data_IF_791952691940
#
_entry.id   IF_791952691940
#
_cell.length_a   1.000
_cell.length_b   1.000
_cell.length_c   1.000
_cell.angle_alpha   90.00
_cell.angle_beta   90.00
_cell.angle_gamma   90.00
#
_symmetry.space_group_name_H-M   'P 1'
#
loop_
_entity.id
_entity.type
_entity.pdbx_description
1 polymer ?
#
# COMPACT_ATOMS: atom_id res chain seq x y z
N UNK A 1 -53.54 -16.59 24.85
CA UNK A 1 -51.96 -16.77 24.01
C UNK A 1 -50.96 -16.37 25.68
N UNK A 2 -50.40 -17.11 25.84
CA UNK A 2 -49.53 -16.81 27.35
C UNK A 2 -48.27 -16.61 27.04
N UNK A 3 -47.82 -15.53 27.87
CA UNK A 3 -46.34 -15.30 27.81
C UNK A 3 -45.23 -16.18 27.44
N UNK A 4 -45.77 -17.54 27.66
CA UNK A 4 -44.62 -18.44 27.58
C UNK A 4 -44.66 -19.09 25.98
N UNK A 5 -45.36 -18.88 25.22
CA UNK A 5 -45.38 -19.23 23.58
C UNK A 5 -44.99 -18.02 23.07
N UNK A 6 -44.88 -16.84 23.54
CA UNK A 6 -44.41 -15.74 22.66
C UNK A 6 -42.82 -16.01 22.70
N UNK A 7 -41.95 -16.53 23.88
CA UNK A 7 -40.70 -16.67 24.20
C UNK A 7 -40.41 -17.89 23.32
N UNK A 8 -41.02 -18.93 23.00
CA UNK A 8 -40.51 -19.96 22.00
C UNK A 8 -40.63 -19.97 20.97
N UNK A 9 -41.07 -19.05 20.56
CA UNK A 9 -41.61 -18.24 18.66
C UNK A 9 -40.13 -18.05 18.81
N UNK A 10 -39.72 -16.99 19.59
CA UNK A 10 -38.73 -15.66 18.91
C UNK A 10 -37.60 -16.21 19.39
N UNK A 11 -37.36 -17.47 19.93
CA UNK A 11 -36.02 -17.78 20.49
C UNK A 11 -35.62 -19.04 18.77
N UNK A 12 -37.10 -19.48 18.48
CA UNK A 12 -36.76 -20.33 17.06
C UNK A 12 -36.30 -19.62 15.49
N UNK A 13 -36.81 -18.87 15.74
CA UNK A 13 -37.09 -17.52 14.67
C UNK A 13 -34.88 -17.09 15.15
N UNK A 14 -34.93 -17.17 16.60
CA UNK A 14 -33.49 -16.05 16.45
C UNK A 14 -32.36 -17.27 15.98
N UNK A 15 -32.55 -18.84 16.38
CA UNK A 15 -31.89 -19.84 16.42
C UNK A 15 -31.37 -20.09 14.98
N UNK A 16 -32.84 -20.19 14.04
CA UNK A 16 -32.80 -20.17 12.61
C UNK A 16 -31.72 -19.02 12.02
N UNK A 17 -32.31 -17.81 12.22
CA UNK A 17 -31.33 -16.65 11.65
C UNK A 17 -30.01 -17.13 11.54
N UNK A 18 -29.33 -17.17 13.06
CA UNK A 18 -28.02 -17.44 13.55
C UNK A 18 -27.38 -18.97 12.63
N UNK A 19 -27.83 -19.89 12.03
CA UNK A 19 -27.28 -20.73 11.46
C UNK A 19 -27.65 -20.70 10.32
N UNK A 20 -28.26 -19.61 10.00
CA UNK A 20 -28.41 -19.36 7.98
C UNK A 20 -26.98 -17.81 7.73
N UNK A 21 -26.83 -17.59 8.79
CA UNK A 21 -25.39 -16.60 8.68
C UNK A 21 -24.35 -16.95 8.89
N UNK A 22 -24.22 -18.93 9.71
CA UNK A 22 -22.97 -18.90 9.97
C UNK A 22 -22.76 -20.27 8.46
N UNK A 23 -23.47 -20.28 7.81
CA UNK A 23 -23.08 -21.14 6.32
C UNK A 23 -22.76 -20.46 5.51
N UNK A 24 -23.20 -19.53 5.30
CA UNK A 24 -22.46 -18.44 3.93
C UNK A 24 -21.05 -17.44 4.16
N UNK A 25 -20.40 -17.62 4.92
CA UNK A 25 -18.87 -16.97 5.36
C UNK A 25 -18.09 -17.82 4.08
N UNK A 26 -17.71 -18.42 2.72
CA UNK A 26 -17.29 -19.26 2.78
C UNK A 26 -15.97 -18.25 1.31
N UNK A 27 -15.24 -18.04 1.77
CA UNK A 27 -13.97 -17.81 0.51
C UNK A 27 -13.49 -16.61 0.84
N UNK A 28 -12.56 -15.69 1.05
CA UNK A 28 -12.22 -14.97 0.97
C UNK A 28 -10.26 -14.49 0.80
N UNK A 29 -9.52 -15.53 0.30
CA UNK A 29 -8.15 -15.31 0.56
C UNK A 29 -8.62 -13.78 -0.39
N UNK A 30 -8.26 -12.68 0.32
CA UNK A 30 -7.20 -11.45 0.44
C UNK A 30 -5.85 -11.10 -0.32
N UNK A 31 -5.94 -10.86 -1.50
CA UNK A 31 -4.58 -10.76 -2.08
C UNK A 31 -4.76 -8.74 -1.71
N UNK A 32 -3.85 -8.55 -1.35
CA UNK A 32 -3.74 -7.02 -0.86
C UNK A 32 -3.11 -6.26 -1.95
N UNK A 33 -3.34 -5.25 -2.20
CA UNK A 33 -2.76 -4.24 -2.95
C UNK A 33 -2.96 -2.79 -1.97
N UNK A 34 -1.83 -2.29 -1.45
CA UNK A 34 -1.65 -1.07 -0.85
C UNK A 34 -1.54 -0.01 -2.02
N UNK A 35 -2.54 1.21 -1.97
CA UNK A 35 -1.96 1.96 -2.90
C UNK A 35 -0.73 2.69 -2.15
N UNK A 36 0.40 3.20 -3.04
CA UNK A 36 1.64 4.39 -2.41
C UNK A 36 1.01 5.55 -2.67
N UNK A 37 1.35 6.23 -1.53
CA UNK A 37 1.04 7.22 -1.62
C UNK A 37 2.14 8.65 -2.35
N UNK A 38 1.95 9.53 -2.57
CA UNK A 38 2.89 10.32 -3.88
C UNK A 38 4.13 10.21 -3.61
N UNK A 39 4.99 10.39 -4.60
CA UNK A 39 6.68 10.64 -5.29
C UNK A 39 7.42 9.89 -4.33
N UNK A 40 7.84 10.50 -3.04
CA UNK A 40 8.78 9.79 -2.83
C UNK A 40 8.39 8.15 -1.53
N UNK A 41 7.22 8.65 -1.27
CA UNK A 41 6.31 7.45 -0.32
C UNK A 41 6.11 6.13 -0.63
N UNK A 42 6.30 5.63 -1.99
CA UNK A 42 6.18 4.37 -2.66
C UNK A 42 7.11 3.50 -2.48
N UNK A 43 8.36 3.53 -1.39
CA UNK A 43 9.08 2.89 -0.95
C UNK A 43 9.34 2.69 0.18
N UNK A 44 8.36 3.41 1.09
CA UNK A 44 7.70 3.03 2.59
C UNK A 44 6.21 3.05 2.85
N UNK A 45 5.99 1.90 1.76
CA UNK A 45 4.29 1.23 1.90
C UNK A 45 4.57 -0.06 2.65
N UNK A 46 3.41 0.40 3.82
CA UNK A 46 3.10 -0.40 4.34
C UNK A 46 1.97 -1.51 4.20
N UNK A 47 2.63 -2.50 3.71
CA UNK A 47 1.49 -3.71 2.78
C UNK A 47 1.55 -4.87 3.76
N UNK A 48 0.67 -5.18 4.39
CA UNK A 48 0.24 -6.57 4.96
C UNK A 48 -0.03 -7.00 4.22
N UNK A 49 -0.01 -8.95 3.86
CA UNK A 49 -0.18 -9.95 3.06
C UNK A 49 0.17 -9.85 1.66
N UNK A 50 0.94 -9.21 1.29
CA UNK A 50 1.36 -9.01 -0.15
C UNK A 50 1.55 -9.98 -0.39
N UNK A 51 2.14 -10.92 -0.12
CA UNK A 51 2.51 -12.34 -0.60
C UNK A 51 1.76 -13.78 -0.54
N UNK A 52 0.46 -13.39 -0.03
CA UNK A 52 -0.44 -13.89 0.27
C UNK A 52 -1.27 -14.40 -1.31
N UNK A 53 -1.17 -16.16 -1.30
CA UNK A 53 -1.71 -16.89 -2.28
C UNK A 53 -3.03 -16.61 -2.85
N UNK A 54 -3.87 -16.57 -4.37
CA UNK A 54 -5.03 -16.48 -4.36
C UNK A 54 -5.11 -17.62 -5.69
N UNK A 55 -6.07 -17.85 -6.03
CA UNK A 55 -6.20 -18.58 -7.47
C UNK A 55 -6.47 -17.78 -8.47
N UNK A 56 -5.34 -18.62 -9.47
CA UNK A 56 -5.47 -18.50 -11.05
C UNK A 56 -6.22 -17.71 -11.27
N UNK A 57 -6.23 -16.50 -12.26
CA UNK A 57 -7.18 -15.44 -13.30
C UNK A 57 -8.10 -14.50 -12.34
N UNK A 58 -7.48 -14.96 -10.74
CA UNK A 58 -8.29 -14.07 -9.99
C UNK A 58 -8.07 -12.42 -10.57
N UNK A 59 -9.54 -11.08 -10.70
CA UNK A 59 -8.64 -9.91 -10.64
C UNK A 59 -9.51 -9.49 -9.27
N UNK A 60 -8.69 -8.42 -9.39
CA UNK A 60 -8.82 -7.01 -7.75
C UNK A 60 -9.03 -6.07 -9.03
N UNK A 61 -10.54 -5.10 -8.53
CA UNK A 61 -10.49 -3.44 -8.72
C UNK A 61 -10.13 -3.04 -7.42
N UNK A 62 -9.40 -1.90 -7.11
CA UNK A 62 -9.52 -1.26 -6.06
C UNK A 62 -9.83 0.35 -5.93
N UNK A 63 -10.84 0.59 -5.64
CA UNK A 63 -10.93 2.14 -5.06
C UNK A 63 -10.94 2.76 -3.91
N UNK A 64 -9.72 3.58 -3.62
CA UNK A 64 -9.17 3.81 -2.45
C UNK A 64 -8.76 5.63 -1.96
N UNK A 65 -9.57 5.82 -1.07
CA UNK A 65 -9.34 7.32 -0.98
C UNK A 65 -8.66 7.37 0.58
N UNK A 66 -7.32 8.23 0.90
CA UNK A 66 -6.70 8.37 2.03
C UNK A 66 -6.36 9.80 2.28
N UNK A 67 -6.60 10.52 3.31
CA UNK A 67 -6.26 11.77 3.69
C UNK A 67 -4.63 11.28 4.35
N UNK A 68 -3.99 12.59 3.87
CA UNK A 68 -2.79 12.61 4.86
C UNK A 68 -2.15 14.15 5.57
N UNK A 69 -1.88 14.20 6.39
CA UNK A 69 -0.93 15.24 6.81
C UNK A 69 0.46 15.40 7.30
N UNK A 70 1.40 16.10 7.75
CA UNK A 70 2.85 16.51 7.97
C UNK A 70 3.43 16.96 7.27
N UNK A 71 5.01 17.00 7.28
CA UNK A 71 5.57 17.11 6.98
C UNK A 71 6.05 16.78 5.63
N UNK A 72 6.23 15.10 5.72
CA UNK A 72 7.15 14.02 5.04
C UNK A 72 6.74 14.32 3.60
N UNK A 73 5.57 15.21 2.95
CA UNK A 73 5.11 14.76 1.93
C UNK A 73 5.98 15.74 0.63
N UNK A 74 6.69 16.54 1.51
CA UNK A 74 7.88 17.31 0.67
C UNK A 74 9.22 16.51 0.22
N UNK A 75 9.13 17.23 -0.77
CA UNK A 75 10.88 16.17 -0.93
C UNK A 75 12.21 16.72 -0.35
N UNK A 76 12.59 16.10 0.72
CA UNK A 76 13.61 16.32 1.45
C UNK A 76 14.87 17.35 1.19
N UNK A 77 14.88 17.27 0.09
CA UNK A 77 15.95 17.93 -0.91
C UNK A 77 15.31 19.56 -0.93
N UNK A 78 14.55 20.33 -1.28
CA UNK A 78 13.72 21.25 -1.12
C UNK A 78 14.38 22.38 -0.27
N UNK A 79 14.69 23.18 -0.63
CA UNK A 79 14.89 24.36 0.06
C UNK A 79 13.87 25.01 0.78
N UNK A 80 12.97 24.32 1.74
CA UNK A 80 11.90 24.99 1.98
C UNK A 80 11.82 23.96 3.98
N UNK A 81 11.97 25.22 4.78
CA UNK A 81 11.37 25.01 6.71
C UNK A 81 9.88 25.04 6.66
N UNK A 82 9.64 24.56 7.76
CA UNK A 82 8.82 24.68 8.69
C UNK A 82 7.65 24.03 7.90
N UNK A 83 7.58 23.18 6.97
CA UNK A 83 6.69 22.58 5.98
C UNK A 83 5.28 21.95 7.04
N UNK A 84 4.14 22.47 6.27
CA UNK A 84 3.13 21.89 6.58
C UNK A 84 2.22 21.83 5.84
N UNK A 85 1.85 20.36 5.37
CA UNK A 85 1.29 19.31 4.27
C UNK A 85 0.13 18.91 4.35
N UNK A 86 -1.11 19.18 3.30
CA UNK A 86 -2.16 18.12 3.60
C UNK A 86 -2.71 17.59 2.36
N UNK A 87 -2.78 16.47 2.32
CA UNK A 87 -3.19 15.50 1.33
C UNK A 87 -4.33 14.82 1.37
N UNK A 88 -4.50 15.45 -0.03
CA UNK A 88 -5.97 13.82 -0.80
C UNK A 88 -5.54 12.90 -1.32
N UNK A 89 -5.63 11.51 -1.51
CA UNK A 89 -5.11 11.07 -2.12
C UNK A 89 -6.23 9.94 -2.71
N UNK A 90 -6.64 10.21 -4.17
CA UNK A 90 -7.51 8.81 -5.19
C UNK A 90 -6.79 8.00 -6.04
N UNK A 91 -7.25 6.94 -5.64
CA UNK A 91 -6.38 5.86 -5.90
C UNK A 91 -7.40 4.77 -6.48
N UNK A 92 -6.67 4.32 -8.12
CA UNK A 92 -7.68 3.27 -8.81
C UNK A 92 -6.38 2.24 -8.76
N UNK A 93 -6.85 1.28 -8.66
CA UNK A 93 -5.67 -0.07 -8.62
C UNK A 93 -6.41 -0.98 -8.90
N UNK A 94 -5.76 -1.97 -10.24
CA UNK A 94 -5.99 -3.23 -11.02
C UNK A 94 -4.98 -4.36 -10.58
N UNK A 95 -5.38 -5.52 -9.60
CA UNK A 95 -4.49 -6.35 -9.98
C UNK A 95 -4.81 -8.08 -10.54
N UNK A 96 -4.05 -8.80 -11.11
CA UNK A 96 -4.48 -10.34 -11.39
C UNK A 96 -3.29 -11.17 -11.21
N UNK A 97 -3.99 -12.35 -10.73
CA UNK A 97 -3.26 -13.45 -10.56
C UNK A 97 -3.20 -14.08 -11.64
N UNK A 98 -1.67 -14.92 -12.04
CA UNK A 98 -1.17 -15.18 -12.92
C UNK A 98 -0.60 -16.53 -13.03
N UNK A 99 -0.82 -17.46 -13.61
CA UNK A 99 0.62 -18.70 -13.58
C UNK A 99 1.69 -18.65 -14.45
N UNK A 100 2.46 -18.55 -13.25
CA UNK A 100 4.36 -18.33 -14.05
C UNK A 100 5.08 -19.96 -13.51
N UNK A 101 5.17 -20.44 -14.59
CA UNK A 101 5.82 -21.96 -14.37
C UNK A 101 5.41 -22.68 -13.33
N UNK A 102 4.43 -22.82 -13.20
CA UNK A 102 3.20 -23.64 -11.99
C UNK A 102 3.31 -22.83 -10.37
N UNK A 103 4.22 -21.37 -10.36
CA UNK A 103 3.81 -20.51 -9.02
C UNK A 103 3.01 -19.40 -9.15
N UNK A 104 2.38 -18.89 -8.21
CA UNK A 104 1.51 -17.81 -8.29
C UNK A 104 2.31 -16.74 -8.36
N UNK A 105 1.93 -15.73 -9.14
CA UNK A 105 2.31 -14.85 -9.54
C UNK A 105 1.34 -13.58 -9.41
N UNK A 106 1.75 -12.39 -9.19
CA UNK A 106 0.50 -10.99 -9.77
C UNK A 106 1.38 -10.36 -10.54
N UNK A 107 0.07 -9.15 -11.06
CA UNK A 107 0.61 -7.81 -12.02
C UNK A 107 0.21 -7.06 -11.38
N UNK A 108 0.58 -5.70 -10.67
CA UNK A 108 -0.82 -4.81 -9.86
C UNK A 108 -0.15 -3.40 -11.32
N UNK A 109 -1.34 -2.46 -11.18
CA UNK A 109 -1.42 -1.65 -11.89
C UNK A 109 -1.76 -0.44 -10.73
N UNK A 110 -1.57 0.31 -10.29
CA UNK A 110 -2.05 1.78 -9.05
C UNK A 110 -1.94 2.89 -10.36
N UNK A 111 -3.30 3.74 -9.97
CA UNK A 111 -3.00 5.29 -10.60
C UNK A 111 -3.61 6.06 -9.60
N UNK A 112 -2.42 6.52 -9.39
CA UNK A 112 -2.81 7.44 -7.67
C UNK A 112 -3.31 9.13 -8.55
N UNK A 113 -4.21 9.86 -8.25
CA UNK A 113 -4.65 11.21 -7.97
C UNK A 113 -4.41 11.73 -6.69
N UNK A 114 -3.98 12.45 -6.85
CA UNK A 114 -3.63 13.62 -5.27
C UNK A 114 -3.61 14.71 -5.35
N UNK A 115 -4.28 15.65 -4.42
CA UNK A 115 -4.32 17.06 -4.06
C UNK A 115 -3.85 17.25 -2.77
N UNK A 116 -2.74 18.17 -3.33
CA UNK A 116 -1.57 18.88 -2.15
C UNK A 116 -1.66 20.45 -1.76
N UNK A 117 -1.75 20.63 -0.47
CA UNK A 117 -1.68 21.80 -0.03
C UNK A 117 -0.48 21.99 1.04
N UNK A 118 0.56 22.63 0.60
CA UNK A 118 1.96 22.71 0.84
C UNK A 118 2.19 24.29 1.26
N UNK A 119 2.49 24.37 3.03
CA UNK A 119 2.83 25.72 2.98
C UNK A 119 4.73 25.28 3.96
N UNK A 120 5.40 26.50 3.53
CA UNK A 120 6.56 26.81 4.13
C UNK A 120 7.41 28.01 3.78
N UNK A 121 8.13 27.48 4.32
CA UNK A 121 9.26 28.82 4.74
C UNK A 121 10.14 28.86 2.99
N UNK A 122 9.83 29.26 2.13
CA UNK A 122 10.93 28.95 1.31
C UNK A 122 12.22 30.73 1.29
N UNK A 123 12.98 30.11 1.81
CA UNK A 123 14.35 31.53 1.91
C UNK A 123 14.03 32.45 2.64
N UNK A 124 13.10 31.56 4.10
CA UNK A 124 12.68 32.65 4.99
C UNK A 124 11.37 33.91 4.84
N UNK A 125 11.13 33.31 3.29
CA UNK A 125 9.36 34.00 2.74
C UNK A 125 8.59 32.80 3.23
N UNK A 126 7.64 33.57 3.64
CA UNK A 126 6.30 32.47 3.21
C UNK A 126 5.62 32.27 2.15
N UNK A 127 5.55 30.70 1.60
CA UNK A 127 4.70 30.46 0.84
C UNK A 127 4.02 29.37 0.67
N UNK A 128 2.90 28.99 -0.25
CA UNK A 128 1.64 28.34 -0.20
C UNK A 128 1.65 27.80 -1.49
N UNK A 129 1.55 26.64 -1.49
CA UNK A 129 1.19 25.59 -2.82
C UNK A 129 0.01 24.92 -3.08
N UNK A 130 -0.76 24.87 -3.92
CA UNK A 130 -2.05 23.87 -3.93
C UNK A 130 -1.95 23.47 -5.66
N UNK A 131 -1.88 22.08 -5.68
CA UNK A 131 -1.51 21.57 -6.61
C UNK A 131 -2.79 20.40 -6.69
N UNK A 132 -3.41 20.06 -7.98
CA UNK A 132 -3.97 18.32 -8.12
C UNK A 132 -3.93 18.29 -9.27
N UNK A 133 -3.81 16.42 -8.84
CA UNK A 133 -3.59 15.74 -10.69
C UNK A 133 -3.15 14.62 -10.19
N UNK A 134 -2.50 13.92 -11.71
CA UNK A 134 -2.10 12.73 -11.88
C UNK A 134 -0.40 12.51 -11.03
N UNK A 135 -0.33 11.69 -10.31
CA UNK A 135 0.43 11.28 -9.61
C UNK A 135 1.12 9.99 -10.20
N UNK A 136 2.66 9.51 -10.04
CA UNK A 136 3.44 8.63 -10.83
C UNK A 136 2.78 7.39 -10.77
N UNK A 137 1.63 6.73 -11.88
CA UNK A 137 1.21 5.24 -12.01
C UNK A 137 2.70 4.46 -11.61
N UNK A 138 2.23 3.37 -10.80
CA UNK A 138 3.28 2.44 -10.46
C UNK A 138 2.50 0.93 -10.99
N UNK A 139 3.51 -0.13 -11.40
CA UNK A 139 3.32 -1.54 -11.97
C UNK A 139 4.24 -2.38 -11.28
N UNK A 140 3.38 -3.13 -10.73
CA UNK A 140 4.86 -4.47 -9.93
C UNK A 140 4.15 -5.73 -10.36
N UNK A 141 5.21 -6.30 -10.31
CA UNK A 141 5.32 -8.00 -10.78
C UNK A 141 5.56 -9.00 -9.82
N UNK A 142 5.25 -9.76 -9.29
CA UNK A 142 5.65 -10.45 -8.25
C UNK A 142 5.35 -11.92 -8.33
N UNK A 143 5.70 -12.82 -7.88
CA UNK A 143 6.07 -13.94 -8.09
C UNK A 143 6.52 -14.55 -6.73
N UNK A 144 5.46 -15.94 -6.08
CA UNK A 144 5.92 -16.83 -5.17
C UNK A 144 6.69 -17.87 -5.44
N UNK A 145 8.39 -17.97 -5.60
CA UNK A 145 8.78 -19.22 -5.67
C UNK A 145 8.87 -20.59 -4.62
N UNK A 146 8.47 -19.79 -3.55
CA UNK A 146 8.27 -21.08 -2.48
C UNK A 146 6.86 -21.27 -1.82
N UNK A 147 6.25 -22.31 -1.91
CA UNK A 147 5.26 -22.10 -0.33
C UNK A 147 3.82 -21.82 -1.50
N UNK A 148 3.56 -21.35 -2.62
CA UNK A 148 2.44 -20.93 -3.03
C UNK A 148 2.24 -21.49 -4.54
N UNK A 149 1.69 -22.33 -5.32
CA UNK A 149 1.40 -22.82 -6.24
C UNK A 149 0.51 -22.15 -6.96
N UNK A 150 0.37 -21.95 -7.87
CA UNK A 150 -0.79 -21.72 -9.46
C UNK A 150 -1.76 -22.52 -9.33
N UNK A 151 -2.87 -21.99 -8.41
CA UNK A 151 -3.94 -23.12 -7.92
C UNK A 151 -5.44 -22.69 -8.78
N UNK A 152 -5.86 -23.65 -9.27
CA UNK A 152 -7.20 -23.49 -9.57
C UNK A 152 -8.04 -22.82 -8.14
N UNK A 153 -9.51 -21.86 -7.87
CA UNK A 153 -10.34 -22.04 -7.34
C UNK A 153 -10.56 -23.14 -6.33
N UNK A 154 -11.12 -24.49 -6.72
CA UNK A 154 -10.94 -25.52 -6.64
C UNK A 154 -10.18 -26.29 -5.43
N UNK A 155 -8.52 -25.79 -5.88
CA UNK A 155 -7.43 -26.53 -5.40
C UNK A 155 -6.91 -25.59 -4.44
N UNK A 156 -7.32 -24.44 -3.84
CA UNK A 156 -7.10 -22.95 -3.40
C UNK A 156 -8.21 -23.12 -2.41
N UNK A 157 -9.69 -23.58 -2.32
CA UNK A 157 -10.51 -24.03 -1.64
C UNK A 157 -9.60 -25.33 -0.29
N UNK A 158 -8.86 -25.89 -0.85
CA UNK A 158 -7.89 -26.89 0.44
C UNK A 158 -6.73 -26.54 0.25
N UNK A 159 -6.16 -25.24 0.32
CA UNK A 159 -4.62 -24.68 0.34
C UNK A 159 -4.87 -24.71 1.73
N UNK A 160 -3.27 -24.77 2.53
CA UNK A 160 -2.92 -23.87 3.40
C UNK A 160 -1.58 -23.36 3.37
N UNK A 161 -1.84 -22.43 3.52
CA UNK A 161 -0.71 -21.25 4.03
C UNK A 161 0.50 -21.97 4.62
N UNK A 162 1.63 -22.00 5.11
CA UNK A 162 2.54 -22.37 5.22
C UNK A 162 3.58 -21.02 5.32
N UNK A 163 5.05 -21.31 4.86
CA UNK A 163 5.59 -20.40 4.60
C UNK A 163 5.34 -20.52 3.28
N UNK A 164 5.52 -19.17 2.63
CA UNK A 164 6.16 -18.51 1.19
C UNK A 164 7.35 -17.73 1.31
N UNK A 165 8.08 -18.10 0.06
CA UNK A 165 8.78 -17.06 -0.34
C UNK A 165 8.38 -16.28 -1.83
N UNK A 166 8.57 -15.24 -1.97
CA UNK A 166 8.38 -14.36 -3.08
C UNK A 166 9.40 -13.37 -3.24
N UNK A 167 9.31 -12.63 -4.46
CA UNK A 167 9.99 -11.48 -5.04
C UNK A 167 8.91 -10.91 -5.86
N UNK A 168 9.30 -9.78 -6.20
CA UNK A 168 8.30 -8.48 -6.89
C UNK A 168 9.38 -7.42 -7.33
N UNK A 169 9.15 -6.94 -8.47
CA UNK A 169 9.57 -5.66 -8.82
C UNK A 169 8.45 -4.70 -8.78
N UNK A 170 8.97 -3.01 -8.35
CA UNK A 170 7.62 -1.90 -8.59
C UNK A 170 8.36 -1.03 -9.55
N UNK A 171 7.81 -0.84 -10.33
CA UNK A 171 8.36 0.38 -11.17
C UNK A 171 7.71 1.71 -11.00
N UNK A 172 7.90 2.48 -11.02
CA UNK A 172 7.25 4.07 -11.01
C UNK A 172 7.56 4.83 -12.46
N UNK A 173 6.38 4.86 -12.94
CA UNK A 173 6.31 5.68 -14.19
C UNK A 173 6.18 7.12 -14.09
N UNK A 174 7.48 8.35 -14.45
CA UNK A 174 6.95 9.55 -14.29
C UNK A 174 5.85 10.16 -15.38
N UNK A 175 4.77 9.73 -15.74
CA UNK A 175 3.43 10.23 -16.19
C UNK A 175 2.83 11.12 -14.98
N UNK A 176 3.55 11.67 -13.95
CA UNK A 176 2.39 12.11 -13.17
C UNK A 176 2.68 14.00 -13.46
N UNK A 177 1.87 14.66 -12.58
CA UNK A 177 1.95 15.79 -13.76
C UNK A 177 3.37 16.85 -12.47
N UNK A 178 3.96 17.03 -13.54
CA UNK A 178 4.91 18.02 -13.60
C UNK A 178 5.33 19.30 -13.46
N UNK A 179 5.78 20.15 -12.85
CA UNK A 179 6.25 21.76 -13.62
C UNK A 179 7.43 21.87 -12.79
N UNK A 180 8.47 22.23 -13.63
CA UNK A 180 10.20 22.19 -13.64
C UNK A 180 10.19 23.79 -12.55
N UNK A 181 9.39 24.30 -12.88
CA UNK A 181 9.00 25.75 -12.37
C UNK A 181 8.86 25.99 -10.99
N UNK A 182 8.61 24.68 -10.67
CA UNK A 182 7.80 24.53 -9.00
C UNK A 182 8.48 23.23 -8.14
N UNK A 183 8.95 23.65 -6.89
CA UNK A 183 9.20 23.18 -5.53
C UNK A 183 8.52 22.18 -5.49
N UNK A 184 7.23 21.63 -5.10
CA UNK A 184 6.41 21.22 -4.78
C UNK A 184 5.49 20.57 -6.05
N UNK A 185 5.95 19.27 -6.57
CA UNK A 185 5.02 18.69 -7.55
C UNK A 185 3.96 17.45 -6.51
N UNK A 186 3.43 16.87 -8.14
CA UNK A 186 2.31 15.48 -7.92
C UNK A 186 3.22 14.27 -8.67
N UNK A 187 3.81 14.68 -9.63
CA UNK A 187 4.63 13.68 -10.00
C UNK A 187 6.24 13.75 -9.98
N UNK A 188 7.23 13.25 -10.03
CA UNK A 188 8.56 13.22 -9.39
C UNK A 188 9.24 13.47 -10.58
N UNK A 189 8.49 13.37 -12.14
CA UNK A 189 9.58 13.10 -13.27
C UNK A 189 11.05 12.43 -13.31
N UNK A 190 11.05 11.22 -12.82
CA UNK A 190 11.52 10.71 -12.43
C UNK A 190 11.27 8.68 -12.70
N UNK A 191 12.18 8.07 -13.03
CA UNK A 191 11.81 6.52 -12.80
C UNK A 191 12.27 6.19 -11.49
N UNK A 192 11.14 5.14 -11.06
CA UNK A 192 11.88 4.16 -9.59
C UNK A 192 11.69 2.91 -10.04
N UNK A 193 12.87 2.18 -9.44
CA UNK A 193 12.91 0.73 -9.30
C UNK A 193 13.18 0.07 -8.57
N UNK A 194 11.97 -0.46 -7.94
CA UNK A 194 12.08 -1.18 -6.36
C UNK A 194 11.88 -2.84 -6.19
N UNK A 195 13.30 -3.78 -6.16
CA UNK A 195 13.00 -4.87 -6.10
C UNK A 195 12.69 -5.01 -4.64
N UNK A 196 11.91 -6.27 -4.32
CA UNK A 196 11.34 -6.51 -2.90
C UNK A 196 11.72 -8.17 -3.09
N UNK A 197 11.97 -8.38 -1.39
CA UNK A 197 12.14 -10.05 -1.49
C UNK A 197 10.88 -10.17 -0.10
N UNK A 198 10.01 -10.93 -0.44
CA UNK A 198 8.96 -11.10 0.48
C UNK A 198 9.18 -12.68 1.09
N UNK A 199 8.83 -12.10 2.45
CA UNK A 199 8.65 -13.47 3.60
C UNK A 199 7.55 -14.03 3.90
N UNK A 200 6.87 -14.75 3.95
CA UNK A 200 5.29 -14.42 4.92
C UNK A 200 5.16 -16.07 4.72
N UNK A 201 4.76 -16.15 6.68
CA UNK A 201 5.02 -17.49 7.61
C UNK A 201 3.17 -17.55 8.28
N UNK A 202 2.70 -18.25 7.85
CA UNK A 202 1.46 -18.72 8.54
C UNK A 202 1.55 -19.27 10.20
N UNK A 203 1.25 -18.96 11.11
CA UNK A 203 0.92 -19.58 12.35
C UNK A 203 -0.53 -19.34 12.95
N UNK A 204 -1.29 -20.60 12.68
CA UNK A 204 -2.49 -20.85 12.80
C UNK A 204 -3.63 -19.62 12.44
N UNK A 205 -3.68 -18.50 13.34
CA UNK A 205 -4.83 -17.30 12.59
C UNK A 205 -3.65 -16.22 12.10
N UNK A 206 -2.42 -16.61 12.38
CA UNK A 206 -1.70 -15.25 12.56
C UNK A 206 -0.89 -15.46 11.19
N UNK A 207 -0.39 -14.38 10.78
CA UNK A 207 0.66 -14.41 9.49
C UNK A 207 1.59 -13.35 10.15
N UNK A 208 2.97 -13.77 10.08
CA UNK A 208 3.99 -12.85 10.08
C UNK A 208 4.74 -12.32 8.53
N UNK A 209 5.14 -11.28 8.46
CA UNK A 209 5.75 -11.16 6.80
C UNK A 209 7.13 -9.94 7.46
N UNK A 210 8.51 -10.50 6.07
CA UNK A 210 9.33 -9.64 6.41
C UNK A 210 9.61 -9.81 5.08
N UNK A 211 9.85 -8.35 4.69
CA UNK A 211 10.28 -7.98 3.30
C UNK A 211 10.50 -6.92 2.91
N UNK A 212 12.39 -6.75 2.80
CA UNK A 212 13.70 -6.43 2.57
C UNK A 212 13.46 -5.40 0.90
N UNK A 213 13.59 -4.67 0.63
CA UNK A 213 13.52 -4.08 -0.40
C UNK A 213 14.94 -2.58 -0.62
N UNK A 214 14.87 -2.33 -2.11
CA UNK A 214 16.14 -1.14 -1.99
C UNK A 214 15.70 -0.77 -3.40
N UNK A 215 15.18 0.85 -3.35
CA UNK A 215 14.00 1.60 -4.11
C UNK A 215 15.56 2.56 -5.07
N UNK A 216 15.69 1.87 -6.35
CA UNK A 216 16.58 2.86 -7.32
C UNK A 216 15.81 4.29 -8.38
N UNK A 217 16.63 5.05 -8.48
CA UNK A 217 16.01 6.31 -8.92
C UNK A 217 16.72 6.85 -10.36
N UNK A 218 16.02 7.06 -10.94
CA UNK A 218 16.30 7.46 -12.47
C UNK A 218 17.15 8.80 -12.15
N UNK A 219 17.95 9.80 -13.03
CA UNK A 219 18.02 11.17 -12.47
C UNK A 219 17.02 12.05 -13.41
N UNK A 220 16.54 13.26 -12.70
CA UNK A 220 15.36 13.79 -13.25
C UNK A 220 16.18 15.72 -13.54
N UNK A 221 16.57 15.34 -14.85
CA UNK A 221 17.39 16.34 -15.78
C UNK A 221 16.72 17.82 -15.91
N UNK A 222 15.20 17.61 -15.68
CA UNK A 222 14.65 19.46 -15.79
C UNK A 222 13.94 19.75 -14.25
N UNK A 223 14.65 19.48 -13.51
CA UNK A 223 15.01 19.46 -11.66
C UNK A 223 14.44 21.09 -11.50
N UNK A 224 14.20 21.80 -11.03
CA UNK A 224 14.04 22.93 -10.75
C UNK A 224 14.62 24.31 -12.03
N UNK A 225 14.08 24.94 -12.55
CA UNK A 225 14.71 25.31 -13.93
C UNK A 225 15.89 25.13 -14.71
N UNK A 226 15.82 23.58 -14.70
CA UNK A 226 16.49 22.52 -15.82
C UNK A 226 17.64 22.15 -15.18
N UNK A 227 17.21 22.17 -13.54
CA UNK A 227 18.91 21.44 -13.04
C UNK A 227 18.47 20.07 -13.17
N UNK A 228 20.15 19.33 -12.90
CA UNK A 228 19.95 17.89 -13.07
C UNK A 228 19.88 17.29 -11.20
N UNK A 229 18.44 16.53 -10.83
CA UNK A 229 18.39 15.61 -9.76
C UNK A 229 18.62 14.43 -9.34
N UNK A 230 19.85 14.02 -9.02
CA UNK A 230 20.30 12.40 -8.38
C UNK A 230 19.79 12.17 -7.04
N UNK A 231 19.71 10.97 -7.12
CA UNK A 231 19.41 10.49 -5.85
C UNK A 231 19.94 8.94 -5.16
N UNK A 232 20.72 8.65 -4.29
CA UNK A 232 21.03 7.88 -3.74
C UNK A 232 20.00 6.29 -3.14
N UNK A 233 19.95 5.71 -3.40
CA UNK A 233 18.90 4.45 -3.33
C UNK A 233 18.83 4.68 -2.03
N UNK A 234 17.13 3.88 -1.81
CA UNK A 234 16.79 4.33 -0.05
C UNK A 234 16.45 2.71 -0.13
N UNK A 235 17.05 2.13 1.02
CA UNK A 235 16.73 0.77 1.68
C UNK A 235 15.59 0.71 2.69
N UNK A 236 15.15 -0.21 2.32
CA UNK A 236 13.61 -0.27 3.20
C UNK A 236 13.49 -1.68 3.77
N UNK A 237 13.22 -2.09 4.87
CA UNK A 237 12.37 -2.71 5.24
C UNK A 237 11.12 -2.99 5.98
N UNK A 238 9.93 -3.93 5.39
CA UNK A 238 8.92 -3.85 6.38
C UNK A 238 8.64 -5.26 7.11
N UNK A 239 8.06 -5.01 8.36
CA UNK A 239 7.52 -6.11 8.99
C UNK A 239 5.57 -6.09 8.85
N UNK A 240 5.06 -7.44 8.89
CA UNK A 240 3.42 -7.48 9.09
C UNK A 240 3.11 -8.33 9.74
N UNK A 241 2.49 -8.16 11.10
CA UNK A 241 1.54 -9.19 11.95
C UNK A 241 0.09 -8.89 11.81
N UNK A 242 -0.25 -10.23 10.92
CA UNK A 242 -1.99 -9.83 10.45
C UNK A 242 -2.22 -11.22 11.43
N UNK A 243 -3.72 -10.71 11.71
CA UNK A 243 -4.54 -11.60 13.22
C UNK A 243 -5.70 -12.22 11.81
N UNK A 244 -6.20 -13.20 11.75
CA UNK A 244 -7.80 -13.13 10.97
C UNK A 244 -8.41 -13.96 11.68
N UNK A 245 -9.32 -13.19 11.90
CA UNK A 245 -10.80 -14.03 12.96
C UNK A 245 -11.71 -14.40 12.38
N UNK A 246 -11.87 -14.29 10.67
CA UNK A 246 -12.60 -15.35 9.57
C UNK A 246 -11.77 -14.55 8.95
N UNK A 247 -12.91 -15.56 7.49
CA UNK A 247 -12.32 -15.43 6.31
C UNK A 247 -12.80 -14.06 6.07
N UNK A 248 -11.55 -13.26 5.24
CA UNK A 248 -11.83 -11.90 5.07
C UNK A 248 -11.86 -10.92 5.92
N UNK A 249 -11.56 -11.21 7.34
CA UNK A 249 -12.24 -10.58 8.24
C UNK A 249 -10.75 -10.47 8.73
N UNK A 250 -9.60 -9.53 9.00
CA UNK A 250 -8.59 -9.47 9.78
C UNK A 250 -8.35 -8.63 9.56
N UNK A 251 -7.19 -8.58 11.33
CA UNK A 251 -6.32 -6.86 11.31
C UNK A 251 -5.21 -6.98 11.25
N UNK A 252 -4.20 -6.05 10.86
CA UNK A 252 -2.83 -6.15 10.84
C UNK A 252 -2.19 -5.17 11.36
N UNK A 253 -1.36 -5.31 12.22
CA UNK A 253 -0.08 -3.97 12.39
C UNK A 253 0.93 -4.15 11.68
N UNK A 254 1.58 -3.07 11.12
CA UNK A 254 2.51 -2.95 10.48
C UNK A 254 3.78 -1.92 10.85
N UNK A 255 5.22 -2.59 11.16
CA UNK A 255 6.19 -1.48 10.86
C UNK A 255 7.19 -1.38 9.86
N UNK A 256 7.85 -0.65 9.28
CA UNK A 256 8.75 0.00 8.41
C UNK A 256 9.54 0.97 9.05
N UNK A 257 10.97 0.50 8.64
CA UNK A 257 12.23 1.79 8.98
C UNK A 257 12.94 1.85 7.56
N UNK A 258 13.22 2.60 7.13
CA UNK A 258 13.91 3.46 5.68
C UNK A 258 14.83 4.19 6.04
N UNK A 259 16.29 3.64 5.05
CA UNK A 259 17.30 4.98 5.03
C UNK A 259 17.43 4.85 3.60
N UNK A 260 18.65 6.11 3.63
CA UNK A 260 19.30 6.15 2.36
C UNK A 260 19.26 7.41 1.76
N UNK A 261 18.55 7.73 0.05
CA UNK A 261 17.97 8.76 -0.80
C UNK A 261 18.56 9.87 -0.53
N UNK A 262 19.96 10.20 -0.04
CA UNK A 262 20.31 11.42 -0.62
C UNK A 262 20.72 12.27 -1.58
N UNK A 263 20.07 13.23 -1.13
CA UNK A 263 20.22 13.88 -3.40
C UNK A 263 21.46 14.29 -3.97
N UNK A 264 21.51 14.98 -4.80
CA UNK A 264 22.92 15.60 -5.60
C UNK A 264 21.79 16.39 -6.67
N UNK A 265 22.03 17.87 -6.39
CA UNK A 265 21.03 18.57 -7.59
C UNK A 265 22.51 19.33 -8.05
N UNK A 266 22.96 19.54 -9.87
CA UNK A 266 23.78 19.78 -10.13
C UNK A 266 25.43 19.62 -10.18
N UNK A 267 25.73 18.54 -9.38
CA UNK A 267 26.79 17.39 -8.37
C UNK A 267 27.21 18.44 -7.41
N UNK A 268 26.34 18.95 -6.52
CA UNK A 268 26.23 19.63 -5.05
C UNK A 268 25.18 18.69 -4.24
N UNK A 269 26.08 17.55 -3.45
CA UNK A 269 25.36 16.59 -2.61
C UNK A 269 25.03 17.27 -1.28
N UNK A 270 23.34 17.09 -1.04
CA UNK A 270 22.84 18.02 -0.18
C UNK A 270 22.73 16.96 1.22
N UNK A 271 22.56 17.69 2.38
CA UNK A 271 22.37 16.87 3.92
C UNK A 271 20.80 16.53 3.81
N UNK A 272 20.29 15.67 3.26
CA UNK A 272 18.65 15.14 3.18
C UNK A 272 18.71 14.04 2.95
N UNK A 273 19.50 12.83 3.44
CA UNK A 273 19.38 11.61 4.06
C UNK A 273 18.19 11.23 4.48
N UNK A 274 17.70 10.58 4.17
CA UNK A 274 16.45 9.95 4.74
C UNK A 274 16.66 9.03 5.98
N UNK A 275 15.63 9.13 6.73
CA UNK A 275 16.10 8.02 7.49
C UNK A 275 14.79 8.05 8.76
N UNK A 276 13.92 7.19 9.01
CA UNK A 276 12.76 7.12 9.78
C UNK A 276 11.81 5.66 9.59
N UNK A 277 10.70 5.87 10.98
CA UNK A 277 10.28 4.63 10.84
C UNK A 277 8.54 4.59 10.67
N UNK A 278 7.86 4.02 9.72
CA UNK A 278 6.47 3.77 9.66
C UNK A 278 5.99 2.46 10.69
N UNK A 279 4.78 3.30 10.84
CA UNK A 279 3.98 2.63 12.11
C UNK A 279 2.25 2.48 11.05
N UNK A 280 1.33 1.24 11.31
CA UNK A 280 0.37 1.39 10.72
C UNK A 280 -0.54 -0.10 11.23
N UNK A 281 -1.95 0.66 11.39
CA UNK A 281 -2.61 -0.55 11.44
C UNK A 281 -3.49 -0.56 10.04
N UNK A 282 -4.38 -1.53 9.93
CA UNK A 282 -4.77 -2.43 8.86
C UNK A 282 -6.40 -2.91 8.77
N UNK A 283 -7.66 -2.78 9.21
CA UNK A 283 -8.31 -3.76 9.34
C UNK A 283 -9.46 -3.80 8.10
N UNK A 284 -9.18 -5.17 7.35
CA UNK A 284 -10.45 -5.51 6.40
C UNK A 284 -11.35 -6.34 6.87
N UNK A 285 -12.37 -5.64 6.38
CA UNK A 285 -14.10 -6.07 6.32
C UNK A 285 -14.46 -6.79 5.14
N UNK A 286 -15.27 -7.76 5.48
CA UNK A 286 -15.64 -8.78 3.57
C UNK A 286 -17.45 -8.37 4.20
N UNK A 287 -17.53 -7.99 3.06
CA UNK A 287 -19.03 -7.21 2.53
C UNK A 287 -19.66 -8.34 2.04
N UNK A 288 -19.44 -8.78 0.56
CA UNK A 288 -19.69 -10.02 0.00
C UNK A 288 -18.64 -11.12 0.09
N UNK A 289 -19.18 -11.74 -1.05
CA UNK A 289 -17.90 -13.00 -1.38
C UNK A 289 -16.88 -12.30 -2.10
N UNK A 290 -17.06 -11.50 -2.94
CA UNK A 290 -16.36 -10.54 -3.93
C UNK A 290 -15.94 -9.15 -3.38
N UNK A 291 -16.67 -9.17 -2.33
CA UNK A 291 -16.14 -7.93 -1.97
C UNK A 291 -15.88 -6.95 -0.66
N UNK A 292 -14.60 -6.18 -0.14
CA UNK A 292 -14.27 -5.87 0.69
C UNK A 292 -13.93 -4.38 1.40
N UNK A 293 -13.99 -3.89 2.13
CA UNK A 293 -13.48 -2.87 2.43
C UNK A 293 -12.42 -2.96 3.30
N UNK A 294 -11.68 -1.64 3.15
CA UNK A 294 -10.11 -1.63 3.89
C UNK A 294 -10.62 -0.56 4.97
N UNK A 295 -9.93 0.03 6.03
CA UNK A 295 -9.70 1.28 6.66
C UNK A 295 -8.26 0.89 7.42
N UNK A 296 -7.36 1.55 6.93
CA UNK A 296 -6.23 1.65 7.31
C UNK A 296 -5.81 2.98 8.03
N UNK A 297 -4.65 3.20 8.74
CA UNK A 297 -3.85 4.41 9.53
C UNK A 297 -2.40 3.67 9.49
N UNK A 298 -1.83 5.52 9.48
CA UNK A 298 -0.40 5.17 9.24
C UNK A 298 -0.04 6.48 9.99
N UNK A 299 1.71 6.10 10.86
CA UNK A 299 2.49 7.19 11.49
C UNK A 299 3.62 6.92 11.17
N UNK A 300 4.01 7.80 11.25
CA UNK A 300 5.69 8.12 10.80
C UNK A 300 6.81 9.12 11.68
N UNK A 301 7.79 8.56 11.85
CA UNK A 301 8.94 9.04 12.51
C UNK A 301 10.03 9.47 11.59
N UNK A 302 10.84 10.93 11.24
CA UNK A 302 11.68 10.84 10.37
C UNK A 302 12.76 11.23 11.63
N UNK A 303 13.53 10.67 12.16
CA UNK A 303 14.53 10.81 12.63
C UNK A 303 15.37 12.02 12.60
N UNK A 304 15.43 12.58 11.50
CA UNK A 304 16.89 13.34 10.78
C UNK A 304 16.15 14.68 10.87
N UNK A 305 14.87 15.29 10.89
CA UNK A 305 13.99 16.32 10.69
C UNK A 305 12.97 16.33 11.72
N UNK A 306 12.57 15.97 12.78
CA UNK A 306 11.48 15.44 13.33
C UNK A 306 10.28 15.66 12.28
N UNK A 307 9.71 15.38 11.62
CA UNK A 307 8.73 15.58 10.83
C UNK A 307 8.29 14.20 11.13
N UNK A 308 6.69 14.83 11.60
CA UNK A 308 5.51 13.89 11.46
C UNK A 308 4.82 13.59 10.25
N UNK A 309 4.25 12.15 10.45
CA UNK A 309 3.31 12.04 9.04
C UNK A 309 2.31 11.37 9.61
N UNK A 310 0.76 11.39 9.63
CA UNK A 310 -0.26 10.91 9.94
C UNK A 310 -0.92 10.79 8.71
N UNK A 311 -1.62 9.94 8.48
CA UNK A 311 -2.54 9.41 7.48
C UNK A 311 -3.94 8.13 7.81
N UNK A 312 -4.75 8.45 7.15
CA UNK A 312 -5.89 7.77 7.36
C UNK A 312 -6.53 7.40 6.43
N UNK A 313 -7.14 6.27 5.86
CA UNK A 313 -7.26 5.91 4.46
C UNK A 313 -8.42 4.73 4.23
N UNK A 314 -9.39 4.67 3.40
CA UNK A 314 -10.48 3.79 3.15
C UNK A 314 -10.54 2.78 2.00
N UNK A 315 -10.23 1.73 1.86
CA UNK A 315 -10.52 1.38 0.30
C UNK A 315 -11.31 0.37 -0.25
N UNK A 316 -12.18 0.49 -0.55
CA UNK A 316 -13.09 -0.60 -1.29
C UNK A 316 -12.53 -1.56 -2.29
N UNK A 317 -12.72 -3.07 -2.40
CA UNK A 317 -12.00 -3.78 -3.54
C UNK A 317 -13.20 -4.69 -3.90
N UNK A 318 -13.27 -4.72 -5.18
CA UNK A 318 -14.16 -6.06 -5.83
C UNK A 318 -12.88 -6.78 -6.54
N UNK A 319 -13.53 -8.32 -6.14
CA UNK A 319 -12.61 -9.81 -6.75
C UNK A 319 -13.42 -10.21 -8.02
N UNK A 320 -13.22 -10.56 -8.78
CA UNK A 320 -14.48 -11.28 -9.83
C UNK A 320 -12.89 -12.41 -10.70
N UNK A 321 -13.47 -13.57 -11.59
CA UNK A 321 -12.68 -14.05 -11.98
C UNK A 321 -12.19 -15.39 -11.24
N UNK A 322 -11.21 -16.38 -11.96
CA UNK A 322 -10.76 -17.07 -11.54
C UNK A 322 -11.95 -18.36 -10.88
N UNK A 323 -12.78 -18.62 -11.44
CA UNK A 323 -13.42 -20.02 -10.76
C UNK A 323 -14.43 -19.43 -9.60
N UNK A 324 -14.26 -17.79 -8.79
CA UNK A 324 -15.05 -17.35 -7.85
C UNK A 324 -16.35 -17.23 -8.02
#
# INVERSE_FOLDING_TARGET
MSWKEWFVESNCRMRAASVCYAKHLIAAGTALISAGWCSDLSAQDLEPRAYSNSPVGTNFVILGYGYATGTVLTDPSLPIENVSNESHIGILAYARVLNVFGKSAKFDMIVPFAGLRAEGLVVGQPHEREISGLADPLFRFSINFIGAPALTAAEFAKYRQDLIIGASVRVGVPLGQYDDTRLVNVGTNRWSVKPELGISKAIGRWTLELAPAVTFYSENDDFLHGKTREQTPLYSVQTNASYTFARGFWLAVNAGYFTGSRSTVDGVENNDRQEGLRFGATLALPITRSQSIKIYGVTGYNGHRHHDFDGVGIAWQYRCGGGL
#
